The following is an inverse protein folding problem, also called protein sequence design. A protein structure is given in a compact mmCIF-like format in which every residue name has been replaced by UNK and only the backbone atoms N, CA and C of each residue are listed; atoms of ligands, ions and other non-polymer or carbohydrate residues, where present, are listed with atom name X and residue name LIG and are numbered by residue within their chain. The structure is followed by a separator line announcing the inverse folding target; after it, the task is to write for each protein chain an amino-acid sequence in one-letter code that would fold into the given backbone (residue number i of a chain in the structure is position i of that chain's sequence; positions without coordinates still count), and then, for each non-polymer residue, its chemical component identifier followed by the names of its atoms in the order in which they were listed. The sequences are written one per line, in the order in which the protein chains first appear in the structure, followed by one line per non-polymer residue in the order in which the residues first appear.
data_IF_016557126168
#
_entry.id   IF_016557126168
#
_cell.length_a   1.000
_cell.length_b   1.000
_cell.length_c   1.000
_cell.angle_alpha   90.00
_cell.angle_beta   90.00
_cell.angle_gamma   90.00
#
_symmetry.space_group_name_H-M   'P 1'
#
loop_
_entity.id
_entity.type
_entity.pdbx_description
1 polymer ?
#
# COMPACT_ATOMS: atom_id res chain seq x y z
N UNK A 1 -3.37 -38.24 -15.87
CA UNK A 1 -3.83 -38.83 -14.78
C UNK A 1 -2.69 -38.41 -13.40
N UNK A 2 -1.23 -37.99 -14.25
CA UNK A 2 -0.49 -38.28 -13.14
C UNK A 2 -0.61 -36.15 -12.37
N UNK A 3 -1.26 -35.15 -13.27
CA UNK A 3 -1.37 -34.07 -12.93
C UNK A 3 -1.92 -33.65 -11.55
N UNK A 4 -3.51 -34.67 -11.71
CA UNK A 4 -4.58 -34.51 -10.61
C UNK A 4 -4.08 -35.17 -9.39
N UNK A 5 -3.03 -35.91 -8.84
CA UNK A 5 -2.08 -36.66 -7.98
C UNK A 5 -1.36 -35.49 -7.50
N UNK A 6 -0.54 -34.41 -7.82
CA UNK A 6 0.38 -33.83 -7.33
C UNK A 6 -0.73 -32.32 -6.95
N UNK A 7 -1.40 -32.26 -7.50
CA UNK A 7 -2.83 -30.79 -6.60
C UNK A 7 -3.52 -31.58 -5.47
N UNK A 8 -3.49 -32.48 -5.13
CA UNK A 8 -4.20 -33.28 -4.03
C UNK A 8 -2.85 -32.93 -2.64
N UNK A 9 -1.84 -33.15 -2.77
CA UNK A 9 -0.56 -33.01 -2.26
C UNK A 9 -0.12 -31.96 -2.20
N UNK A 10 -0.02 -30.96 -3.30
CA UNK A 10 0.90 -29.81 -2.65
C UNK A 10 0.21 -28.57 -1.86
N UNK A 11 -1.21 -28.39 -2.10
CA UNK A 11 -1.75 -28.18 -1.14
C UNK A 11 -1.97 -28.14 0.46
N UNK A 12 -2.16 -29.36 0.67
CA UNK A 12 -2.12 -29.35 2.07
C UNK A 12 -0.57 -29.02 2.94
N UNK A 13 0.13 -29.28 2.35
CA UNK A 13 1.62 -29.08 2.69
C UNK A 13 1.91 -27.23 2.63
N UNK A 14 1.64 -26.81 1.95
CA UNK A 14 1.88 -25.43 1.87
C UNK A 14 1.20 -25.27 2.82
N UNK A 15 -0.28 -25.58 3.29
CA UNK A 15 -1.22 -25.06 4.29
C UNK A 15 -0.18 -25.75 5.60
N UNK A 16 0.54 -26.57 5.52
CA UNK A 16 0.51 -27.23 6.68
C UNK A 16 2.22 -25.96 7.10
N UNK A 17 2.72 -25.81 5.91
CA UNK A 17 4.09 -25.10 6.28
C UNK A 17 3.37 -23.36 6.72
N UNK A 18 2.38 -22.73 6.53
CA UNK A 18 1.99 -21.41 6.89
C UNK A 18 1.46 -21.44 8.29
N UNK A 19 1.11 -22.85 8.80
CA UNK A 19 0.74 -22.73 10.50
C UNK A 19 1.93 -23.47 11.60
N UNK A 20 3.07 -23.71 10.82
CA UNK A 20 4.05 -24.60 11.94
C UNK A 20 5.22 -22.94 12.21
N UNK A 21 4.89 -22.20 13.28
CA UNK A 21 5.94 -21.95 14.26
C UNK A 21 6.46 -22.57 14.80
N UNK A 22 7.90 -21.86 14.62
CA UNK A 22 9.39 -22.52 15.14
C UNK A 22 9.75 -24.24 14.42
N UNK A 23 10.76 -23.89 13.66
CA UNK A 23 11.53 -24.41 13.21
C UNK A 23 12.20 -24.30 11.43
N UNK A 24 13.36 -23.88 11.60
CA UNK A 24 14.08 -23.62 10.43
C UNK A 24 13.98 -25.08 9.46
N UNK A 25 14.10 -26.33 10.06
CA UNK A 25 14.25 -27.23 9.35
C UNK A 25 12.96 -27.40 8.22
N UNK A 26 11.84 -26.89 9.06
CA UNK A 26 10.39 -27.50 7.87
C UNK A 26 10.60 -26.63 6.66
N UNK A 27 11.43 -26.25 6.16
CA UNK A 27 11.24 -25.17 4.91
C UNK A 27 12.44 -25.90 4.23
N UNK A 28 13.23 -26.22 4.04
CA UNK A 28 14.50 -27.18 3.63
C UNK A 28 13.61 -28.42 3.27
N UNK A 29 12.77 -29.42 3.81
CA UNK A 29 11.86 -30.69 3.80
C UNK A 29 10.99 -30.13 2.46
N UNK A 30 10.39 -28.99 2.59
CA UNK A 30 9.54 -28.40 2.13
C UNK A 30 10.03 -27.88 0.30
N UNK A 31 11.63 -27.71 0.45
CA UNK A 31 12.03 -27.76 -1.12
C UNK A 31 12.88 -28.75 -1.55
N UNK A 32 13.26 -29.71 -0.88
CA UNK A 32 13.22 -31.17 -1.27
C UNK A 32 12.37 -31.96 -1.66
N UNK A 33 11.22 -32.01 -0.90
CA UNK A 33 10.37 -32.50 -0.92
C UNK A 33 9.57 -32.06 -2.89
N UNK A 34 9.12 -30.53 -2.95
CA UNK A 34 9.04 -30.26 -4.01
C UNK A 34 10.17 -30.00 -5.39
N UNK A 35 11.43 -30.33 -5.16
CA UNK A 35 12.30 -30.28 -6.18
C UNK A 35 12.79 -31.33 -6.43
N UNK A 36 13.03 -32.51 -5.62
CA UNK A 36 13.86 -33.30 -5.32
C UNK A 36 15.62 -33.41 -5.37
N UNK A 37 16.09 -31.74 -5.01
CA UNK A 37 17.23 -31.85 -5.08
C UNK A 37 17.78 -31.43 -4.01
N UNK A 38 18.74 -32.10 -3.53
CA UNK A 38 19.71 -31.82 -2.44
C UNK A 38 20.37 -30.33 -2.08
N UNK A 39 21.06 -30.15 -3.47
CA UNK A 39 21.66 -28.83 -3.41
C UNK A 39 20.75 -27.84 -3.09
N UNK A 40 19.25 -27.65 -3.73
CA UNK A 40 18.41 -26.79 -3.52
C UNK A 40 17.95 -26.57 -1.86
N UNK A 41 18.03 -27.61 -1.21
CA UNK A 41 17.70 -28.05 0.20
C UNK A 41 18.87 -27.55 0.75
N UNK A 42 20.46 -27.80 0.24
CA UNK A 42 21.67 -27.21 1.31
C UNK A 42 21.86 -25.55 0.89
N UNK A 43 21.55 -25.20 -0.23
CA UNK A 43 21.21 -23.87 -0.52
C UNK A 43 20.58 -22.61 0.18
N UNK A 44 19.20 -23.16 0.56
CA UNK A 44 18.06 -22.52 1.29
C UNK A 44 18.44 -22.77 2.92
N UNK A 45 19.09 -24.07 3.43
CA UNK A 45 19.42 -23.69 4.70
C UNK A 45 20.92 -22.67 4.80
N UNK A 46 21.46 -23.31 3.85
CA UNK A 46 22.90 -22.21 3.80
C UNK A 46 22.23 -20.85 3.87
N UNK A 47 21.40 -20.59 3.10
CA UNK A 47 20.67 -18.90 3.10
C UNK A 47 19.83 -18.47 4.29
N UNK A 48 19.34 -19.51 4.84
CA UNK A 48 18.51 -18.91 6.38
C UNK A 48 19.55 -19.24 7.58
N UNK A 49 20.77 -19.98 7.59
CA UNK A 49 21.94 -19.66 8.17
C UNK A 49 22.45 -18.56 8.19
N UNK A 50 22.95 -17.96 6.87
CA UNK A 50 23.77 -16.76 6.68
C UNK A 50 22.86 -15.69 7.06
N UNK A 51 21.61 -15.77 6.85
CA UNK A 51 20.46 -14.41 6.98
C UNK A 51 20.18 -14.29 8.31
N UNK A 52 19.92 -15.68 9.47
CA UNK A 52 20.24 -15.30 10.83
C UNK A 52 21.38 -15.29 11.44
N UNK A 53 22.41 -15.54 11.27
CA UNK A 53 23.45 -15.36 12.24
C UNK A 53 24.46 -13.91 11.49
N UNK A 54 24.13 -13.45 10.37
CA UNK A 54 24.76 -12.37 9.92
C UNK A 54 23.95 -11.35 9.45
N UNK A 55 23.10 -11.04 8.73
CA UNK A 55 22.19 -10.28 8.47
C UNK A 55 21.34 -9.65 9.21
N UNK A 56 20.49 -10.36 9.62
CA UNK A 56 19.47 -10.12 10.99
C UNK A 56 20.56 -9.32 12.30
N UNK A 57 21.29 -9.83 12.92
CA UNK A 57 21.55 -9.11 13.78
C UNK A 57 22.34 -7.59 13.17
N UNK A 58 23.23 -7.40 11.95
CA UNK A 58 24.32 -6.40 11.33
C UNK A 58 23.28 -5.70 11.05
N UNK A 59 21.38 -5.73 10.78
CA UNK A 59 20.41 -4.97 10.09
C UNK A 59 19.63 -4.56 11.47
N UNK A 60 19.29 -5.57 12.33
CA UNK A 60 19.11 -5.12 13.95
C UNK A 60 19.60 -4.06 14.50
N UNK A 61 21.07 -4.11 14.32
CA UNK A 61 21.64 -3.15 15.44
C UNK A 61 21.97 -1.93 14.46
N UNK A 62 21.94 -1.90 13.28
CA UNK A 62 22.14 -0.56 12.04
C UNK A 62 20.51 -0.03 11.93
N UNK A 63 19.81 -0.55 12.01
CA UNK A 63 18.20 0.25 12.72
C UNK A 63 18.03 0.66 13.64
N UNK A 64 18.71 -0.09 14.95
CA UNK A 64 18.45 -0.02 16.52
C UNK A 64 19.16 1.36 16.31
N UNK A 65 20.61 1.58 15.97
CA UNK A 65 21.36 2.81 16.37
C UNK A 65 20.80 4.12 15.34
N UNK A 66 19.78 3.87 14.28
CA UNK A 66 19.66 5.36 13.23
C UNK A 66 18.37 5.57 13.89
N UNK A 67 17.64 4.55 14.99
CA UNK A 67 16.55 5.01 14.78
C UNK A 67 15.64 4.61 16.60
N UNK A 68 16.50 3.99 17.01
CA UNK A 68 16.25 3.79 18.70
C UNK A 68 15.30 3.49 18.98
N UNK A 69 14.28 4.30 19.85
CA UNK A 69 13.22 3.46 20.53
C UNK A 69 12.39 3.42 19.30
N UNK A 70 11.91 4.15 18.46
CA UNK A 70 11.29 4.00 17.18
C UNK A 70 11.11 3.14 16.66
N UNK A 71 12.50 2.45 16.55
CA UNK A 71 12.30 1.10 15.80
C UNK A 71 11.87 -0.26 16.72
N UNK A 72 11.95 -0.07 17.97
CA UNK A 72 12.15 -1.16 18.69
C UNK A 72 10.55 -0.98 19.40
N UNK A 73 9.58 0.27 19.30
CA UNK A 73 8.44 0.44 19.27
C UNK A 73 7.71 -0.62 18.21
N UNK A 74 8.52 0.08 16.95
CA UNK A 74 7.91 -0.40 15.45
C UNK A 74 7.86 -2.16 15.53
N UNK A 75 9.32 -2.80 16.12
CA UNK A 75 9.08 -4.33 15.79
C UNK A 75 8.83 -4.70 17.19
N UNK A 76 8.39 -4.51 17.96
CA UNK A 76 6.91 -5.11 18.57
C UNK A 76 5.97 -5.11 18.23
N UNK A 77 5.50 -4.11 17.27
CA UNK A 77 3.96 -4.06 16.10
C UNK A 77 3.99 -4.46 15.12
N UNK A 78 5.49 -4.84 14.36
CA UNK A 78 5.49 -5.54 13.39
C UNK A 78 6.28 -6.73 13.17
N UNK A 79 5.50 -7.91 13.27
CA UNK A 79 6.48 -9.07 13.31
C UNK A 79 7.04 -9.64 12.09
N UNK A 80 8.21 -9.92 11.68
CA UNK A 80 8.60 -10.76 10.52
C UNK A 80 7.85 -11.54 9.90
N UNK A 81 7.63 -11.02 8.50
CA UNK A 81 6.73 -12.42 7.71
C UNK A 81 5.10 -12.38 8.20
N UNK A 82 4.60 -11.94 9.02
CA UNK A 82 3.48 -11.32 9.20
C UNK A 82 2.65 -9.98 9.16
N UNK A 83 2.47 -10.19 7.50
CA UNK A 83 2.02 -8.52 7.41
C UNK A 83 1.03 -7.87 8.32
N UNK A 84 0.55 -6.87 8.65
CA UNK A 84 -0.31 -6.37 8.86
C UNK A 84 -1.57 -5.99 8.25
N UNK A 85 -2.78 -6.51 8.83
CA UNK A 85 -3.58 -5.54 7.84
C UNK A 85 -4.01 -4.05 7.84
N UNK A 86 -3.58 -3.67 8.68
CA UNK A 86 -3.68 -1.97 8.83
C UNK A 86 -2.44 -1.62 8.74
N UNK A 87 -1.77 -0.47 8.30
CA UNK A 87 -0.55 0.39 8.77
C UNK A 87 -0.35 0.62 9.91
N UNK A 88 1.47 0.60 9.83
CA UNK A 88 1.91 0.95 11.46
C UNK A 88 1.48 2.43 11.88
N UNK A 89 0.51 2.75 13.35
CA UNK A 89 0.23 4.20 13.12
C UNK A 89 1.09 5.08 13.52
N UNK A 90 2.27 4.22 13.99
CA UNK A 90 3.69 5.10 14.59
C UNK A 90 4.41 6.12 13.77
N UNK A 91 3.76 5.74 12.39
CA UNK A 91 4.82 6.13 11.26
C UNK A 91 4.20 7.88 11.36
N UNK A 92 5.19 8.31 10.85
CA UNK A 92 5.03 9.98 10.74
C UNK A 92 3.80 10.31 9.30
N UNK A 93 3.45 11.22 10.08
CA UNK A 93 1.75 11.08 9.66
C UNK A 93 1.67 12.21 7.62
N UNK A 94 1.25 11.66 6.98
CA UNK A 94 1.20 12.32 5.63
C UNK A 94 0.26 12.90 5.60
N UNK A 95 0.40 13.55 4.34
CA UNK A 95 -0.97 14.76 3.92
C UNK A 95 -1.28 14.33 2.46
N UNK A 96 -2.28 14.33 1.99
CA UNK A 96 -2.98 14.30 0.74
C UNK A 96 -4.04 15.49 0.59
N UNK A 97 -2.95 16.57 -0.23
CA UNK A 97 -3.90 17.68 -1.06
C UNK A 97 -4.65 17.31 -2.25
N UNK A 98 -6.23 17.32 -1.86
CA UNK A 98 -6.70 17.12 -3.05
C UNK A 98 -7.50 18.26 -3.77
N UNK A 99 -7.85 18.80 -4.83
CA UNK A 99 -8.90 19.22 -5.47
C UNK A 99 -10.53 19.12 -4.44
N UNK A 100 -10.97 19.83 -3.70
CA UNK A 100 -12.68 19.71 -3.43
C UNK A 100 -13.60 20.06 -3.82
N UNK A 101 -12.90 21.10 -4.64
CA UNK A 101 -14.11 21.88 -5.41
C UNK A 101 -14.31 20.83 -7.20
N UNK A 102 -13.67 20.02 -7.19
CA UNK A 102 -14.30 18.72 -8.43
C UNK A 102 -14.68 17.75 -7.53
N UNK A 103 -15.54 17.53 -8.46
CA UNK A 103 -16.97 16.32 -8.00
C UNK A 103 -16.13 15.26 -7.57
N UNK A 104 -15.39 14.81 -9.08
CA UNK A 104 -14.96 13.31 -8.57
C UNK A 104 -13.59 13.19 -7.57
N UNK A 105 -12.86 13.96 -7.45
CA UNK A 105 -11.75 14.70 -6.46
C UNK A 105 -12.24 14.37 -5.40
N UNK A 106 -13.50 14.72 -5.40
CA UNK A 106 -14.35 15.56 -3.77
C UNK A 106 -14.87 13.93 -3.45
N UNK A 107 -15.45 13.07 -4.16
CA UNK A 107 -15.46 11.71 -3.84
C UNK A 107 -14.66 10.59 -3.69
N UNK A 108 -13.31 10.83 -4.31
CA UNK A 108 -12.28 10.23 -3.87
C UNK A 108 -12.21 10.63 -2.73
N UNK A 109 -11.96 11.32 -2.21
CA UNK A 109 -11.60 12.35 -0.37
C UNK A 109 -12.23 11.36 -0.02
N UNK A 110 -13.79 11.39 0.01
CA UNK A 110 -14.82 10.45 0.85
C UNK A 110 -14.69 9.20 1.14
N UNK A 111 -14.33 8.59 0.00
CA UNK A 111 -14.47 6.92 -0.07
C UNK A 111 -12.87 7.02 0.73
N UNK A 112 -11.66 7.87 0.96
CA UNK A 112 -10.72 7.47 1.95
C UNK A 112 -10.69 7.94 3.32
N UNK A 113 -11.93 8.37 3.51
CA UNK A 113 -12.44 9.06 4.56
C UNK A 113 -13.36 7.85 5.14
N UNK A 114 -14.01 7.34 4.62
CA UNK A 114 -14.99 6.43 5.04
C UNK A 114 -14.34 5.19 5.20
N UNK A 115 -12.98 4.96 5.02
CA UNK A 115 -12.22 3.73 5.15
C UNK A 115 -11.53 4.09 6.65
N UNK A 116 -11.38 5.33 7.21
CA UNK A 116 -10.36 5.59 8.10
C UNK A 116 -8.92 5.57 7.93
N UNK A 117 -8.69 5.81 7.52
CA UNK A 117 -7.06 5.85 6.49
C UNK A 117 -6.29 6.04 8.29
N UNK A 118 -5.27 5.17 8.08
CA UNK A 118 -4.04 5.43 9.40
C UNK A 118 -2.65 6.31 9.19
N UNK A 119 -2.85 7.08 9.31
CA UNK A 119 -1.79 8.20 9.36
C UNK A 119 -1.74 9.17 7.99
N UNK A 120 -2.94 9.10 7.95
CA UNK A 120 -3.00 10.52 6.73
C UNK A 120 -3.86 11.60 6.77
N UNK A 121 -4.01 12.85 6.62
CA UNK A 121 -4.23 13.66 6.47
C UNK A 121 -4.68 14.76 5.38
N UNK A 122 -6.17 14.67 5.41
CA UNK A 122 -6.74 14.86 3.96
C UNK A 122 -6.93 16.50 4.23
N UNK A 123 -6.58 17.55 3.02
CA UNK A 123 -6.66 18.79 2.96
C UNK A 123 -6.73 19.50 1.79
N UNK A 124 -7.76 20.13 1.53
CA UNK A 124 -8.43 21.03 0.09
C UNK A 124 -6.90 21.62 -0.68
N UNK A 125 -6.39 21.45 -1.60
CA UNK A 125 -6.18 21.64 -1.97
C UNK A 125 -5.87 22.89 -2.25
N UNK A 126 -7.03 24.03 -2.43
CA UNK A 126 -6.98 24.85 -2.79
C UNK A 126 -6.36 25.86 -1.52
N UNK A 127 -5.97 25.17 -0.25
CA UNK A 127 -5.51 25.73 1.08
C UNK A 127 -3.86 25.51 0.57
N UNK A 128 -3.31 25.25 -0.09
CA UNK A 128 -2.08 24.71 -0.34
C UNK A 128 -1.24 26.32 -1.06
N UNK A 129 0.26 26.79 -0.57
CA UNK A 129 0.62 27.65 -1.03
C UNK A 129 1.16 28.09 -2.24
N UNK A 130 0.84 27.29 -3.05
CA UNK A 130 1.05 27.07 -4.47
C UNK A 130 0.04 26.10 -5.07
N UNK A 131 -0.57 27.05 -6.51
CA UNK A 131 -1.27 25.86 -7.27
C UNK A 131 -1.11 24.53 -7.55
N UNK A 132 -1.97 24.02 -6.74
CA UNK A 132 -1.95 22.47 -7.34
C UNK A 132 -2.73 22.11 -8.22
N UNK A 133 -1.96 20.87 -8.84
CA UNK A 133 -2.99 20.40 -10.09
C UNK A 133 -3.64 19.02 -9.65
N UNK A 134 -5.21 18.98 -9.63
CA UNK A 134 -6.17 18.28 -8.72
C UNK A 134 -5.50 17.77 -7.26
N UNK A 135 -4.37 16.70 -7.24
CA UNK A 135 -4.15 15.84 -6.21
C UNK A 135 -2.33 16.21 -5.79
N UNK A 136 -2.02 16.52 -4.65
CA UNK A 136 -0.48 16.31 -4.64
C UNK A 136 -0.18 14.93 -3.19
N UNK A 137 0.52 14.53 -2.77
CA UNK A 137 0.40 13.78 -1.71
C UNK A 137 1.89 14.18 -0.95
N UNK A 138 1.85 14.24 -0.12
CA UNK A 138 3.46 14.27 1.01
C UNK A 138 3.54 13.72 1.86
N UNK A 139 4.57 12.71 1.86
CA UNK A 139 4.67 11.54 2.87
C UNK A 139 5.37 12.32 4.04
N UNK A 140 5.16 11.93 5.12
CA UNK A 140 6.08 11.91 6.48
C UNK A 140 7.64 11.93 6.47
N UNK A 141 8.21 10.98 5.52
CA UNK A 141 9.14 11.04 5.43
C UNK A 141 9.81 11.94 3.96
N UNK A 142 8.45 12.89 3.14
CA UNK A 142 9.42 13.95 2.48
C UNK A 142 9.12 13.19 1.08
N UNK A 143 8.67 11.99 0.96
CA UNK A 143 8.28 11.76 -0.78
C UNK A 143 6.86 12.63 -1.15
N UNK A 144 7.18 13.04 -2.18
CA UNK A 144 6.04 13.82 -3.41
C UNK A 144 5.21 12.81 -4.06
N UNK A 145 4.38 12.67 -4.23
CA UNK A 145 3.61 12.15 -5.90
C UNK A 145 2.29 13.25 -5.67
N UNK A 146 2.18 12.99 -7.20
CA UNK A 146 0.97 14.06 -7.75
C UNK A 146 0.21 13.45 -8.47
N UNK A 147 -1.14 14.02 -8.68
CA UNK A 147 -1.96 13.02 -9.67
C UNK A 147 -2.64 11.86 -9.39
N UNK A 148 -2.59 10.75 -9.85
CA UNK A 148 -3.50 9.71 -9.28
C UNK A 148 -2.29 9.22 -8.85
N UNK A 149 -0.85 8.96 -9.02
CA UNK A 149 -0.03 8.82 -7.92
C UNK A 149 0.16 9.35 -6.28
N UNK A 150 -0.77 10.53 -6.20
CA UNK A 150 -0.99 11.15 -4.57
C UNK A 150 -2.01 10.18 -4.55
N UNK A 151 -3.36 9.85 -5.34
CA UNK A 151 -4.29 9.16 -4.65
C UNK A 151 -3.73 7.79 -4.64
N UNK A 152 -2.83 6.84 -5.37
CA UNK A 152 -1.99 5.93 -4.59
C UNK A 152 -1.42 5.87 -3.65
N UNK A 153 -1.15 6.82 -2.72
CA UNK A 153 0.08 6.71 -2.23
C UNK A 153 -0.98 7.11 -0.66
N UNK A 154 -2.36 7.77 -1.00
CA UNK A 154 -3.69 7.50 -0.15
C UNK A 154 -3.64 6.12 0.19
N UNK A 155 -4.20 5.39 -0.94
CA UNK A 155 -4.41 4.22 -0.70
C UNK A 155 -3.44 3.54 0.24
N UNK A 156 -2.34 3.12 0.33
CA UNK A 156 -1.70 2.93 1.27
C UNK A 156 -1.72 3.06 2.68
N UNK A 157 -2.53 4.15 3.26
CA UNK A 157 -2.83 4.29 4.46
C UNK A 157 -4.13 3.40 4.47
N UNK A 158 -4.81 2.96 4.07
CA UNK A 158 -6.05 1.74 4.05
C UNK A 158 -5.88 0.59 4.44
N UNK A 159 -6.40 -0.45 4.24
CA UNK A 159 -6.35 -2.02 4.80
C UNK A 159 -5.48 -2.21 3.48
N UNK A 160 -4.57 -3.35 3.90
CA UNK A 160 -3.63 -4.10 3.19
C UNK A 160 -4.00 -4.39 1.62
N UNK A 161 -5.07 -4.33 1.37
CA UNK A 161 -5.84 -5.07 -0.22
C UNK A 161 -5.91 -3.39 -0.74
N UNK A 162 -5.83 -2.16 -0.12
CA UNK A 162 -5.53 -1.07 -1.13
C UNK A 162 -4.36 -0.93 -1.33
N UNK A 163 -3.32 -1.29 -0.06
CA UNK A 163 -2.49 -0.80 -0.51
C UNK A 163 -1.26 -1.77 -1.40
N UNK A 164 -2.42 -2.65 -1.62
CA UNK A 164 -1.61 -3.67 -3.10
C UNK A 164 -2.17 -2.84 -4.41
N UNK A 165 -3.26 -2.36 -4.03
CA UNK A 165 -3.85 -1.25 -5.34
C UNK A 165 -3.06 0.09 -5.56
N UNK A 166 -2.65 0.64 -4.42
CA UNK A 166 -1.89 1.78 -4.72
C UNK A 166 -0.25 1.05 -4.99
N UNK A 167 -0.06 0.36 -4.85
CA UNK A 167 1.64 -0.57 -5.09
C UNK A 167 1.38 -0.93 -6.85
N UNK A 168 0.02 -1.30 -7.12
CA UNK A 168 -0.11 -1.73 -8.51
C UNK A 168 -0.08 -0.51 -9.50
N UNK A 169 -0.42 0.94 -8.77
CA UNK A 169 -0.77 2.34 -9.70
C UNK A 169 0.29 2.86 -9.79
N UNK A 170 1.42 2.55 -8.87
CA UNK A 170 2.86 3.75 -8.77
C UNK A 170 3.83 3.64 -9.44
N UNK A 171 4.08 2.53 -10.65
CA UNK A 171 5.20 1.72 -11.80
C UNK A 171 4.68 3.32 -12.56
N UNK A 172 5.26 3.45 -13.59
CA UNK A 172 5.47 4.27 -14.49
C UNK A 172 4.66 3.98 -15.69
N UNK A 173 4.48 2.99 -16.11
CA UNK A 173 3.55 1.87 -16.66
C UNK A 173 2.11 2.48 -16.25
N UNK A 174 1.96 1.67 -15.35
CA UNK A 174 0.52 1.75 -14.78
C UNK A 174 0.00 2.92 -14.43
N UNK A 175 1.00 3.83 -13.67
CA UNK A 175 0.40 5.38 -13.45
C UNK A 175 -0.15 5.91 -14.22
N UNK A 176 0.39 6.04 -15.71
CA UNK A 176 0.75 6.73 -17.12
C UNK A 176 -0.46 6.07 -17.73
N UNK A 177 -0.87 4.74 -17.92
CA UNK A 177 -2.11 4.47 -18.08
C UNK A 177 -3.26 4.74 -17.48
N UNK A 178 -3.36 4.89 -15.96
CA UNK A 178 -4.51 5.43 -14.58
C UNK A 178 -4.40 7.13 -14.80
N UNK A 179 -3.34 7.59 -15.19
CA UNK A 179 -3.48 9.25 -15.88
C UNK A 179 -4.37 9.08 -16.73
N UNK A 180 -3.79 8.72 -18.05
CA UNK A 180 -4.55 8.93 -19.20
C UNK A 180 -6.21 8.45 -19.23
N UNK A 181 -6.10 7.85 -18.47
CA UNK A 181 -7.89 7.36 -18.03
C UNK A 181 -8.49 8.04 -17.04
N UNK A 182 -7.88 8.68 -16.25
CA UNK A 182 -8.32 9.72 -15.83
C UNK A 182 -8.80 11.11 -16.23
N UNK A 183 -7.92 11.51 -17.23
CA UNK A 183 -7.53 12.57 -18.32
C UNK A 183 -8.94 12.92 -18.87
N UNK A 184 -9.21 11.51 -19.50
CA UNK A 184 -9.50 11.26 -20.76
C UNK A 184 -11.51 11.41 -20.27
N UNK A 185 -11.47 10.50 -19.27
CA UNK A 185 -12.84 9.89 -18.74
C UNK A 185 -13.27 10.62 -17.39
N UNK A 186 -12.49 10.86 -16.94
CA UNK A 186 -12.76 11.01 -15.12
C UNK A 186 -13.01 12.82 -14.55
N UNK A 187 -11.57 13.14 -14.94
CA UNK A 187 -11.53 14.46 -14.64
C UNK A 187 -10.35 15.30 -15.56
N UNK A 188 -10.35 16.07 -16.51
CA UNK A 188 -9.46 16.42 -17.11
C UNK A 188 -8.54 17.52 -16.27
N UNK A 189 -7.48 17.74 -16.69
CA UNK A 189 -6.33 18.52 -16.13
C UNK A 189 -6.99 19.80 -15.47
N UNK A 190 -6.29 20.18 -14.72
CA UNK A 190 -7.12 21.50 -13.58
C UNK A 190 -6.56 21.59 -13.02
N UNK A 191 -6.32 22.99 -12.38
CA UNK A 191 -5.98 23.38 -11.54
C UNK A 191 -6.89 23.53 -10.42
N UNK A 192 -6.57 23.13 -8.71
CA UNK A 192 -7.58 22.97 -7.77
C UNK A 192 -8.04 24.52 -7.61
N UNK A 193 -9.57 24.35 -7.16
CA UNK A 193 -10.39 25.03 -7.28
C UNK A 193 -10.78 25.60 -5.57
N UNK A 194 -11.18 26.05 -5.06
CA UNK A 194 -11.62 26.54 -4.04
C UNK A 194 -13.17 26.18 -3.87
N UNK A 195 -13.99 25.15 -2.79
CA UNK A 195 -15.60 24.61 -3.03
C UNK A 195 -16.26 25.59 -3.42
N UNK A 196 -16.82 25.49 -4.18
CA UNK A 196 -17.92 26.08 -4.72
C UNK A 196 -17.73 27.26 -6.07
N UNK A 197 -16.09 26.86 -6.67
CA UNK A 197 -16.44 27.42 -7.75
C UNK A 197 -16.86 26.51 -8.52
N UNK A 198 -17.45 27.73 -10.04
CA UNK A 198 -18.21 27.00 -11.26
C UNK A 198 -17.22 25.81 -11.61
N UNK A 199 -17.51 24.56 -11.66
CA UNK A 199 -16.58 23.86 -12.59
C UNK A 199 -16.55 23.87 -13.92
N UNK A 200 -15.28 23.98 -14.42
CA UNK A 200 -15.26 24.31 -16.22
C UNK A 200 -15.38 23.17 -16.95
N UNK A 201 -15.57 22.07 -16.89
CA UNK A 201 -15.87 20.72 -17.71
C UNK A 201 -17.82 20.88 -17.40
N UNK A 202 -18.97 21.60 -18.35
CA UNK A 202 -20.23 21.51 -18.72
C UNK A 202 -20.49 20.03 -18.50
N UNK A 203 -20.34 19.56 -17.77
CA UNK A 203 -20.65 17.90 -17.89
C UNK A 203 -22.18 17.84 -16.63
N UNK A 204 -23.02 17.33 -17.03
CA UNK A 204 -24.36 17.32 -16.70
C UNK A 204 -24.27 15.95 -15.29
N UNK A 205 -22.77 15.71 -15.50
CA UNK A 205 -22.41 14.46 -13.99
C UNK A 205 -21.62 15.59 -12.72
N UNK A 206 -21.86 16.98 -12.77
CA UNK A 206 -21.74 17.65 -11.19
C UNK A 206 -22.64 17.53 -10.61
N UNK A 207 -23.45 16.17 -10.48
CA UNK A 207 -24.06 16.04 -9.63
C UNK A 207 -23.74 17.23 -8.65
N UNK A 208 -24.27 17.80 -7.73
CA UNK A 208 -24.08 18.71 -6.87
C UNK A 208 -24.91 17.60 -5.61
N UNK A 209 -25.80 16.71 -6.03
CA UNK A 209 -26.75 15.64 -5.50
C UNK A 209 -25.68 15.19 -4.17
N UNK A 210 -26.47 15.17 -3.04
CA UNK A 210 -25.92 15.05 -1.46
C UNK A 210 -25.85 13.28 -1.59
N UNK A 211 -24.00 13.10 -1.44
CA UNK A 211 -23.70 11.48 -2.09
C UNK A 211 -23.96 10.86 -0.62
N UNK A 212 -24.21 9.54 -1.11
CA UNK A 212 -24.76 9.01 0.34
C UNK A 212 -23.88 9.07 1.16
N UNK A 213 -24.29 8.62 2.74
CA UNK A 213 -23.51 8.14 4.06
C UNK A 213 -22.70 7.32 3.74
N UNK A 214 -21.25 7.26 4.09
CA UNK A 214 -20.25 6.34 4.16
C UNK A 214 -21.13 5.13 4.37
N UNK A 215 -21.28 3.74 3.25
CA UNK A 215 -22.02 2.85 3.79
C UNK A 215 -20.56 1.55 3.77
N UNK A 216 -21.01 1.06 4.97
CA UNK A 216 -19.92 0.16 5.96
C UNK A 216 -19.58 -1.15 4.95
N UNK A 217 -18.61 -0.85 4.28
CA UNK A 217 -17.73 -1.57 3.36
C UNK A 217 -16.71 -2.05 4.01
N UNK A 218 -16.87 -3.21 5.57
CA UNK A 218 -15.59 -3.67 6.03
C UNK A 218 -14.93 -4.61 5.42
#
# INVERSE_FOLDING_TARGET
MILLRYLCLVVPVLLAAARADSSRAGRAGALLAVTGSWALAAAAVLAVAVGAAVADPHEHDHLDRRYGTSWRAYRRAVRPWWPRWRPYPGNPPARLWLDAGCGPCARTGRFLLCRRPTGLRLRPAARHRQVLWRAEYVGGDGHIGRGVVAVAHGLDHLQRGWAYLGWLLRPPGPAWLAQLVTDAMIAPPHPARVRGDPCPTPSSDCSTAPSPRCANTG
#
